data_IF_975473313863
#
_entry.id   IF_975473313863
#
_cell.length_a   1.000
_cell.length_b   1.000
_cell.length_c   1.000
_cell.angle_alpha   90.00
_cell.angle_beta   90.00
_cell.angle_gamma   90.00
#
_symmetry.space_group_name_H-M   'P 1'
#
loop_
_entity.id
_entity.type
_entity.pdbx_description
1 polymer ?
#
# COMPACT_ATOMS: atom_id res chain seq x y z
N UNK A 1 -23.18 31.20 -9.26
CA UNK A 1 -22.18 30.41 -9.22
C UNK A 1 -21.91 29.39 -10.40
N UNK A 2 -20.51 29.44 -10.47
CA UNK A 2 -20.11 28.89 -12.17
C UNK A 2 -19.62 27.52 -11.63
N UNK A 3 -19.95 26.57 -12.78
CA UNK A 3 -19.53 25.20 -12.79
C UNK A 3 -18.05 24.87 -12.54
N UNK A 4 -17.64 25.80 -12.81
CA UNK A 4 -15.97 25.55 -13.06
C UNK A 4 -14.83 26.17 -11.66
N UNK A 5 -15.77 26.41 -11.00
CA UNK A 5 -15.29 26.59 -9.74
C UNK A 5 -15.53 25.45 -8.61
N UNK A 6 -16.61 24.70 -8.77
CA UNK A 6 -17.08 23.79 -8.05
C UNK A 6 -15.99 22.31 -8.21
N UNK A 7 -15.96 22.58 -9.94
CA UNK A 7 -14.86 21.32 -10.63
C UNK A 7 -13.65 21.30 -10.29
N UNK A 8 -13.11 22.66 -9.72
CA UNK A 8 -11.24 23.22 -9.41
C UNK A 8 -11.31 22.67 -8.08
N UNK A 9 -12.25 22.96 -7.02
CA UNK A 9 -12.20 22.82 -5.93
C UNK A 9 -12.28 21.09 -5.55
N UNK A 10 -13.15 20.35 -6.41
CA UNK A 10 -12.77 18.95 -6.36
C UNK A 10 -11.68 18.66 -6.64
N UNK A 11 -11.09 18.80 -7.61
CA UNK A 11 -10.18 18.33 -8.14
C UNK A 11 -9.00 18.36 -7.20
N UNK A 12 -8.76 20.24 -6.39
CA UNK A 12 -7.89 20.23 -5.23
C UNK A 12 -7.78 19.19 -4.40
N UNK A 13 -9.14 19.18 -3.69
CA UNK A 13 -9.69 17.87 -2.83
C UNK A 13 -8.96 16.54 -2.81
N UNK A 14 -9.23 16.10 -4.10
CA UNK A 14 -9.10 14.60 -4.81
C UNK A 14 -7.46 14.27 -4.53
N UNK A 15 -6.82 15.72 -5.10
CA UNK A 15 -5.05 15.56 -4.89
C UNK A 15 -4.55 15.49 -3.64
N UNK A 16 -4.97 16.38 -2.70
CA UNK A 16 -4.64 16.44 -1.71
C UNK A 16 -5.12 15.39 -0.93
N UNK A 17 -6.01 14.88 -1.18
CA UNK A 17 -6.25 13.25 -0.44
C UNK A 17 -5.50 11.99 -1.20
N UNK A 18 -5.16 12.07 -2.39
CA UNK A 18 -4.34 11.33 -3.06
C UNK A 18 -2.73 11.68 -2.45
N UNK A 19 -2.48 12.64 -2.66
CA UNK A 19 -0.85 13.15 -1.77
C UNK A 19 -1.07 12.37 -0.35
N UNK A 20 -1.99 12.79 0.70
CA UNK A 20 -2.03 12.01 1.88
C UNK A 20 -2.30 10.47 1.82
N UNK A 21 -2.87 10.32 0.91
CA UNK A 21 -2.82 8.71 0.84
C UNK A 21 -1.47 7.96 0.15
N UNK A 22 -0.80 8.87 -0.45
CA UNK A 22 0.65 8.21 -0.66
C UNK A 22 1.71 8.44 0.58
N UNK A 23 1.45 9.46 1.13
CA UNK A 23 2.36 9.78 2.42
C UNK A 23 2.30 8.47 3.32
N UNK A 24 0.43 8.40 3.63
CA UNK A 24 0.49 7.13 4.56
C UNK A 24 0.83 5.60 3.82
N UNK A 25 0.60 5.39 2.81
CA UNK A 25 1.16 4.27 2.23
C UNK A 25 2.45 4.41 2.14
N UNK A 26 3.64 5.14 1.92
CA UNK A 26 4.72 4.67 1.84
C UNK A 26 5.16 4.87 3.27
N UNK A 27 4.74 5.57 4.33
CA UNK A 27 4.80 5.65 5.82
C UNK A 27 4.71 3.83 6.55
N UNK A 28 3.85 3.40 6.15
CA UNK A 28 3.49 2.36 6.17
C UNK A 28 4.34 1.00 5.88
N UNK A 29 4.75 1.13 4.96
CA UNK A 29 6.34 0.42 4.29
C UNK A 29 7.79 0.76 5.49
N UNK A 30 7.92 1.87 5.68
CA UNK A 30 8.89 2.44 6.34
C UNK A 30 8.74 2.04 8.26
N UNK A 31 7.86 1.97 8.45
CA UNK A 31 7.22 1.89 10.13
C UNK A 31 6.79 0.51 10.09
N UNK A 32 6.64 -0.64 9.46
CA UNK A 32 6.96 -1.91 9.26
C UNK A 32 7.84 -2.94 8.40
N UNK A 33 8.27 -2.58 7.82
CA UNK A 33 9.09 -3.50 7.19
C UNK A 33 10.32 -2.61 6.45
N UNK A 34 10.49 -1.36 6.79
CA UNK A 34 11.67 -0.84 6.16
C UNK A 34 12.90 -0.34 7.29
N UNK A 35 12.46 -0.96 8.56
CA UNK A 35 13.93 -0.64 9.90
C UNK A 35 14.12 -2.08 9.96
N UNK A 36 13.61 -2.82 10.40
CA UNK A 36 14.10 -3.97 10.60
C UNK A 36 14.00 -5.27 9.51
N UNK A 37 15.53 -5.62 9.13
CA UNK A 37 15.67 -6.43 7.58
C UNK A 37 16.85 -7.62 8.02
N UNK A 38 16.89 -7.67 9.36
CA UNK A 38 18.03 -8.39 10.51
C UNK A 38 17.23 -10.17 9.98
N UNK A 39 18.12 -10.99 8.65
CA UNK A 39 17.85 -12.68 8.52
C UNK A 39 18.42 -13.03 9.66
N UNK A 40 17.08 -13.73 10.45
CA UNK A 40 17.00 -14.69 12.10
C UNK A 40 17.74 -16.04 10.88
N UNK A 41 18.93 -16.26 11.52
CA UNK A 41 19.63 -18.03 11.39
C UNK A 41 19.33 -18.94 12.53
N UNK A 42 18.49 -19.62 12.38
CA UNK A 42 18.03 -20.86 12.77
C UNK A 42 19.83 -21.64 13.19
N UNK A 43 20.18 -21.79 14.09
CA UNK A 43 21.57 -22.30 14.96
C UNK A 43 21.34 -24.08 14.76
N UNK A 44 20.43 -24.36 14.64
CA UNK A 44 20.58 -25.69 14.15
C UNK A 44 20.12 -26.45 12.67
N UNK A 45 19.25 -25.72 12.43
CA UNK A 45 18.61 -26.41 10.94
C UNK A 45 19.00 -25.74 9.64
N UNK A 46 20.39 -24.36 10.15
CA UNK A 46 21.00 -23.45 9.07
C UNK A 46 19.97 -22.31 8.28
N UNK A 47 18.38 -22.86 8.66
CA UNK A 47 17.89 -22.41 7.45
C UNK A 47 17.73 -20.77 8.00
N UNK A 48 17.64 -20.32 7.15
CA UNK A 48 17.96 -18.76 6.85
C UNK A 48 16.42 -18.36 6.72
N UNK A 49 15.47 -17.86 8.00
CA UNK A 49 14.51 -17.11 8.01
C UNK A 49 14.52 -15.34 7.19
N UNK A 50 13.04 -15.19 6.70
CA UNK A 50 13.69 -14.21 5.55
C UNK A 50 13.55 -12.78 6.49
N UNK A 51 13.83 -12.16 6.17
CA UNK A 51 13.96 -10.75 6.92
C UNK A 51 13.15 -10.06 7.18
N UNK A 52 12.00 -10.22 7.60
CA UNK A 52 10.86 -10.24 7.98
C UNK A 52 10.06 -11.00 8.91
N UNK A 53 9.78 -10.55 10.51
CA UNK A 53 9.15 -11.41 11.42
C UNK A 53 7.50 -11.36 10.84
N UNK A 54 6.65 -12.51 11.19
CA UNK A 54 5.31 -12.59 10.61
C UNK A 54 4.28 -11.12 11.22
N UNK A 55 4.21 -11.38 12.57
CA UNK A 55 3.46 -9.94 13.30
C UNK A 55 4.16 -8.83 12.47
N UNK A 56 4.80 -8.39 11.87
CA UNK A 56 5.60 -6.92 10.86
C UNK A 56 4.58 -7.13 9.70
N UNK A 57 4.70 -7.65 8.89
CA UNK A 57 3.73 -8.35 7.73
C UNK A 57 2.46 -8.26 8.04
N UNK A 58 1.79 -9.03 9.10
CA UNK A 58 0.17 -8.86 9.27
C UNK A 58 0.09 -7.50 10.23
N UNK A 59 0.68 -6.70 11.12
CA UNK A 59 0.91 -5.45 11.22
C UNK A 59 0.78 -4.32 10.03
N UNK A 60 1.80 -4.56 9.39
CA UNK A 60 1.66 -4.03 7.76
C UNK A 60 0.25 -3.73 7.12
N UNK A 61 -0.22 -5.31 6.82
CA UNK A 61 -1.22 -5.90 6.13
C UNK A 61 -2.64 -5.22 6.79
N UNK A 62 -2.61 -4.68 8.10
CA UNK A 62 -3.77 -4.36 8.78
C UNK A 62 -3.54 -3.09 8.88
N UNK A 63 -2.74 -2.54 8.61
CA UNK A 63 -2.69 -1.10 8.31
C UNK A 63 -2.91 -0.30 6.99
N UNK A 64 -2.47 -1.19 5.97
CA UNK A 64 -2.73 -1.05 4.39
C UNK A 64 -3.95 -0.70 4.47
N UNK A 65 -4.57 -1.90 5.32
CA UNK A 65 -6.42 -2.33 5.20
C UNK A 65 -7.41 -0.97 5.86
N UNK A 66 -6.88 -0.45 7.05
CA UNK A 66 -7.30 0.54 7.80
C UNK A 66 -7.25 1.65 7.02
N UNK A 67 -5.89 2.11 6.19
CA UNK A 67 -5.61 3.58 5.90
C UNK A 67 -6.68 3.45 3.90
N UNK A 68 -6.75 2.10 3.41
CA UNK A 68 -8.03 1.86 2.07
C UNK A 68 -9.18 1.93 2.83
N UNK A 69 -9.99 1.85 3.81
CA UNK A 69 -11.15 1.43 4.15
C UNK A 69 -11.12 3.69 4.34
N UNK A 70 -10.56 4.19 5.38
CA UNK A 70 -10.24 5.46 5.56
C UNK A 70 -10.51 6.30 4.13
N UNK A 71 -9.82 5.81 2.95
CA UNK A 71 -9.68 6.73 1.68
C UNK A 71 -10.68 6.21 0.77
N UNK A 72 -11.55 4.82 1.10
CA UNK A 72 -12.70 4.75 0.27
C UNK A 72 -13.77 5.92 0.38
N UNK A 73 -14.13 6.15 1.57
CA UNK A 73 -14.86 7.18 2.25
C UNK A 73 -14.65 7.88 1.41
N UNK A 74 -13.59 9.08 0.74
CA UNK A 74 -13.38 10.35 0.14
C UNK A 74 -12.91 10.27 -0.82
N UNK A 75 -12.22 9.34 -1.96
CA UNK A 75 -11.50 9.73 -3.20
C UNK A 75 -12.14 8.46 -3.67
N UNK A 76 -11.85 8.81 -5.19
CA UNK A 76 -12.29 7.83 -6.05
C UNK A 76 -11.86 6.01 -5.86
N UNK A 77 -12.29 5.37 -6.63
CA UNK A 77 -11.84 4.14 -6.22
C UNK A 77 -10.43 3.59 -7.16
N UNK A 78 -10.52 4.33 -8.59
CA UNK A 78 -9.62 4.22 -9.35
C UNK A 78 -8.18 4.88 -8.33
N UNK A 79 -8.60 6.20 -7.69
CA UNK A 79 -7.56 6.82 -6.94
C UNK A 79 -6.58 6.31 -6.05
N UNK A 80 -7.63 5.48 -5.05
CA UNK A 80 -7.07 4.84 -3.89
C UNK A 80 -6.23 3.74 -4.39
N UNK A 81 -6.78 2.81 -5.56
CA UNK A 81 -6.34 1.57 -5.94
C UNK A 81 -4.57 1.76 -7.14
N UNK A 82 -5.14 3.14 -7.55
CA UNK A 82 -3.76 3.37 -8.49
C UNK A 82 -2.22 3.70 -7.64
N UNK A 83 -2.67 4.67 -6.04
CA UNK A 83 -1.52 5.48 -5.78
C UNK A 83 -1.61 4.58 -4.79
N UNK A 84 -2.02 3.46 -4.21
CA UNK A 84 -1.46 2.33 -3.23
C UNK A 84 -0.79 1.17 -3.78
N UNK A 85 -1.43 1.09 -5.12
CA UNK A 85 -0.04 -0.42 -5.79
C UNK A 85 1.25 1.14 -6.04
N UNK A 86 0.85 1.73 -6.72
CA UNK A 86 2.29 2.63 -7.15
C UNK A 86 3.38 2.92 -6.16
N UNK A 87 2.85 3.32 -5.08
CA UNK A 87 3.67 3.94 -4.14
C UNK A 87 4.00 2.59 -3.17
N UNK A 88 3.32 1.71 -2.70
CA UNK A 88 3.83 0.73 -2.16
C UNK A 88 4.76 -0.26 -2.31
N UNK A 89 4.22 -0.43 -4.44
CA UNK A 89 5.44 -1.17 -4.87
C UNK A 89 6.49 -0.65 -5.49
N UNK A 90 6.93 0.97 -4.83
CA UNK A 90 8.10 1.87 -5.25
C UNK A 90 8.95 1.71 -3.99
N UNK A 91 8.38 2.35 -3.13
CA UNK A 91 9.05 2.16 -1.57
C UNK A 91 9.79 0.81 -1.86
N UNK A 92 9.24 -0.24 -1.53
CA UNK A 92 9.61 -1.43 -1.42
C UNK A 92 10.81 -1.88 -2.96
N UNK A 93 10.58 -1.48 -4.27
CA UNK A 93 11.59 -1.66 -5.03
C UNK A 93 12.82 -0.60 -4.63
N UNK A 94 12.69 0.70 -4.01
CA UNK A 94 14.06 1.37 -3.81
C UNK A 94 14.92 0.51 -3.04
N UNK A 95 14.24 -0.24 -1.93
CA UNK A 95 15.16 -0.83 -0.83
C UNK A 95 15.46 -2.06 -1.61
N UNK A 96 14.95 -2.86 -2.64
CA UNK A 96 15.19 -4.12 -2.80
C UNK A 96 16.35 -3.86 -3.98
N UNK A 97 16.29 -3.02 -4.87
CA UNK A 97 17.61 -2.33 -5.66
C UNK A 97 18.70 -2.64 -5.06
N UNK A 98 18.46 -2.22 -3.69
CA UNK A 98 20.12 -1.63 -3.30
C UNK A 98 20.71 -3.22 -2.74
N UNK A 99 19.86 -4.24 -2.46
CA UNK A 99 20.31 -5.26 -2.45
C UNK A 99 20.34 -6.53 -3.28
N UNK A 100 20.06 -5.92 -4.49
CA UNK A 100 19.75 -7.65 -5.74
C UNK A 100 20.33 -6.86 -7.02
N UNK A 101 21.76 -7.85 -7.18
CA UNK A 101 22.77 -7.57 -8.25
C UNK A 101 22.04 -8.79 -9.90
N UNK A 102 21.06 -9.77 -9.39
CA UNK A 102 20.61 -10.15 -10.18
C UNK A 102 19.34 -9.85 -11.27
N UNK A 103 18.52 -8.64 -10.79
CA UNK A 103 17.71 -8.17 -11.34
C UNK A 103 16.31 -8.56 -11.15
N UNK A 104 15.92 -10.02 -10.35
CA UNK A 104 15.12 -10.51 -9.67
C UNK A 104 14.02 -9.79 -8.63
N UNK A 105 14.76 -8.68 -8.68
CA UNK A 105 13.56 -7.39 -7.81
C UNK A 105 12.43 -7.29 -8.79
N UNK A 106 12.72 -7.28 -9.92
CA UNK A 106 11.93 -6.75 -10.90
C UNK A 106 10.35 -7.69 -10.91
N UNK A 107 10.73 -8.97 -10.69
CA UNK A 107 9.91 -9.71 -10.65
C UNK A 107 9.26 -9.75 -9.34
N UNK A 108 9.70 -9.68 -8.41
CA UNK A 108 9.16 -8.94 -6.51
C UNK A 108 8.22 -7.79 -7.08
N UNK A 109 8.72 -7.01 -7.81
CA UNK A 109 7.97 -5.73 -7.79
C UNK A 109 6.65 -5.71 -8.46
N UNK A 110 6.38 -6.79 -9.68
CA UNK A 110 5.38 -6.93 -10.40
C UNK A 110 4.94 -7.49 -8.99
N UNK A 111 4.83 -8.72 -8.40
CA UNK A 111 4.24 -9.19 -7.75
C UNK A 111 3.60 -9.06 -6.98
N UNK A 112 4.40 -7.61 -6.22
CA UNK A 112 3.44 -6.68 -5.18
C UNK A 112 2.46 -5.63 -5.92
N UNK A 113 2.96 -5.20 -6.92
CA UNK A 113 2.40 -4.16 -7.93
C UNK A 113 1.03 -5.18 -8.28
N UNK A 114 0.93 -6.38 -8.71
CA UNK A 114 -0.63 -7.29 -8.16
C UNK A 114 -1.70 -7.55 -7.20
N UNK A 115 -0.76 -7.70 -6.47
CA UNK A 115 -0.84 -8.19 -5.19
C UNK A 115 -1.64 -7.07 -4.28
N UNK A 116 -1.45 -5.67 -4.18
CA UNK A 116 -1.43 -4.42 -3.63
C UNK A 116 -2.51 -3.75 -4.79
N UNK A 117 -2.74 -4.19 -5.48
CA UNK A 117 -4.30 -4.07 -6.80
C UNK A 117 -4.91 -4.52 -6.34
N UNK A 118 -5.18 -6.12 -6.21
CA UNK A 118 -5.94 -6.64 -6.06
C UNK A 118 -6.54 -6.51 -4.61
N UNK A 119 -5.63 -6.33 -3.34
CA UNK A 119 -6.02 -6.32 -2.42
C UNK A 119 -6.46 -4.81 -1.80
N UNK A 120 -6.35 -3.88 -2.72
CA UNK A 120 -6.69 -2.02 -2.81
C UNK A 120 -7.97 -2.69 -3.24
N UNK A 121 -8.32 -2.95 -4.23
CA UNK A 121 -9.83 -2.77 -5.09
C UNK A 121 -10.75 -3.60 -4.34
N UNK A 122 -10.09 -4.73 -3.96
CA UNK A 122 -10.89 -5.55 -2.63
C UNK A 122 -11.57 -5.05 -1.70
N UNK A 123 -10.85 -4.49 -0.74
CA UNK A 123 -10.65 -3.51 0.29
C UNK A 123 -11.66 -2.19 0.47
N UNK A 124 -11.57 -1.84 -0.95
CA UNK A 124 -12.20 -0.65 -1.14
C UNK A 124 -13.78 -0.63 -1.80
N UNK A 125 -13.94 -1.21 -2.75
CA UNK A 125 -15.18 -2.57 -3.03
C UNK A 125 -15.86 -3.21 -1.94
N UNK A 126 -16.02 -3.78 -0.72
CA UNK A 126 -16.18 -4.40 -0.28
C UNK A 126 -16.82 -3.63 1.15
N UNK A 127 -15.73 -1.70 1.19
CA UNK A 127 -15.99 -1.13 1.98
C UNK A 127 -17.06 0.07 1.72
N UNK A 128 -17.27 -0.32 0.03
CA UNK A 128 -18.66 0.87 -0.61
C UNK A 128 -19.52 -0.27 -0.53
N UNK A 129 -19.76 -1.95 -0.63
CA UNK A 129 -20.57 -2.12 -0.76
C UNK A 129 -21.52 -2.15 0.67
N UNK A 130 -20.67 -2.56 1.81
CA UNK A 130 -21.03 -2.75 2.88
C UNK A 130 -21.41 -1.51 3.22
N UNK A 131 -21.44 0.01 2.85
CA UNK A 131 -21.43 1.71 3.50
C UNK A 131 -22.73 2.11 3.21
N UNK A 132 -23.33 1.11 1.56
CA UNK A 132 -24.45 1.10 0.42
C UNK A 132 -25.39 0.43 1.00
N UNK A 133 -25.51 -0.43 2.05
CA UNK A 133 -26.86 -1.42 2.62
C UNK A 133 -27.74 -0.15 3.25
N UNK A 134 -28.75 -0.62 2.83
CA UNK A 134 -29.82 -0.13 4.01
C UNK A 134 -30.14 -1.06 4.79
N UNK A 135 -30.26 -0.64 5.81
CA UNK A 135 -30.92 -1.26 7.28
C UNK A 135 -31.74 -1.76 7.33
#
# INVERSE_FOLDING_TARGET
MNTTTVAKRKAGSELAGALALAVATGATWYGWLGWDTQRTIDPITQHSTGPYEPWQVVGCLATLVAVAIVASFRLHLVTVVAVMAVVFTAAWSIDAVGGDDSGLWVVGAAMIAVGMTLGSLITTLATRLLANRPL
#
